data_IF_187159386939
#
_entry.id   IF_187159386939
#
_cell.length_a   1.000
_cell.length_b   1.000
_cell.length_c   1.000
_cell.angle_alpha   90.00
_cell.angle_beta   90.00
_cell.angle_gamma   90.00
#
_symmetry.space_group_name_H-M   'P 1'
#
loop_
_entity.id
_entity.type
_entity.pdbx_description
1 polymer ?
#
# COMPACT_ATOMS: atom_id res chain seq x y z
N UNK A 1 10.17 6.30 1.95
CA UNK A 1 10.32 5.43 2.97
C UNK A 1 11.77 5.99 3.28
N UNK A 2 12.17 6.36 4.39
CA UNK A 2 13.77 6.75 4.70
C UNK A 2 14.91 5.74 4.41
N UNK A 3 15.53 5.95 4.35
CA UNK A 3 17.48 4.93 3.71
C UNK A 3 17.29 4.66 5.01
N UNK A 4 17.29 4.32 6.20
CA UNK A 4 18.02 3.56 7.26
C UNK A 4 16.71 3.02 7.26
N UNK A 5 15.72 3.16 7.79
CA UNK A 5 14.86 2.06 7.79
C UNK A 5 14.76 0.93 6.47
N UNK A 6 15.24 1.76 5.10
CA UNK A 6 14.89 0.23 4.46
C UNK A 6 16.57 -0.41 4.98
N UNK A 7 17.58 -0.22 5.03
CA UNK A 7 18.54 -0.97 5.02
C UNK A 7 18.68 -1.58 6.70
N UNK A 8 17.83 -1.51 7.76
CA UNK A 8 17.37 -1.94 8.48
C UNK A 8 16.38 -2.35 8.58
N UNK A 9 15.24 -2.80 7.65
CA UNK A 9 14.37 -4.10 7.28
C UNK A 9 15.29 -5.14 6.42
N UNK A 10 16.27 -4.92 5.71
CA UNK A 10 17.09 -5.41 4.92
C UNK A 10 17.32 -6.35 5.72
N UNK A 11 18.27 -5.94 6.80
CA UNK A 11 19.33 -6.49 7.84
C UNK A 11 18.35 -7.91 8.57
N UNK A 12 17.28 -7.36 8.98
CA UNK A 12 16.29 -8.02 10.23
C UNK A 12 16.05 -9.10 9.55
N UNK A 13 14.93 -8.36 8.51
CA UNK A 13 13.97 -9.81 7.55
C UNK A 13 14.40 -10.89 6.92
N UNK A 14 15.86 -10.45 5.93
CA UNK A 14 16.28 -11.18 5.02
C UNK A 14 15.07 -11.14 3.82
N UNK A 15 14.66 -10.76 3.91
CA UNK A 15 13.60 -9.98 2.60
C UNK A 15 14.03 -9.31 1.46
N UNK A 16 13.80 -9.35 0.19
CA UNK A 16 14.05 -8.08 -0.22
C UNK A 16 13.06 -6.84 0.24
N UNK A 17 13.94 -5.85 0.26
CA UNK A 17 13.04 -4.15 0.36
C UNK A 17 12.17 -3.85 -0.14
N UNK A 18 12.49 -4.33 -1.24
CA UNK A 18 10.99 -3.96 -2.04
C UNK A 18 10.00 -4.49 -1.50
N UNK A 19 10.01 -5.99 -1.73
CA UNK A 19 8.98 -7.43 -1.19
C UNK A 19 8.33 -6.64 0.56
N UNK A 20 9.11 -6.51 1.07
CA UNK A 20 8.46 -5.72 2.80
C UNK A 20 8.47 -3.99 2.56
N UNK A 21 8.65 -3.79 1.72
CA UNK A 21 7.76 -2.22 1.51
C UNK A 21 6.59 -2.36 0.63
N UNK A 22 6.06 -3.06 0.10
CA UNK A 22 5.12 -3.52 -0.73
C UNK A 22 3.99 -4.09 0.13
N UNK A 23 4.49 -4.71 1.03
CA UNK A 23 3.52 -5.69 2.41
C UNK A 23 3.01 -4.20 2.70
N UNK A 24 3.89 -3.89 3.42
CA UNK A 24 3.72 -2.41 4.66
C UNK A 24 2.49 -1.49 3.70
N UNK A 25 2.75 -1.37 2.31
CA UNK A 25 1.96 -0.13 2.02
C UNK A 25 0.26 -0.63 1.62
N UNK A 26 0.56 -2.11 0.98
CA UNK A 26 -0.48 -2.86 0.80
C UNK A 26 -1.61 -3.03 2.41
N UNK A 27 -0.70 -3.50 3.68
CA UNK A 27 -1.17 -3.52 4.83
C UNK A 27 -2.23 -2.14 5.29
N UNK A 28 -1.05 -1.36 5.24
CA UNK A 28 -1.84 0.29 5.60
C UNK A 28 -3.07 0.69 4.34
N UNK A 29 -2.70 0.36 3.21
CA UNK A 29 -4.05 0.76 1.96
C UNK A 29 -5.15 -0.04 2.48
N UNK A 30 -5.22 -1.12 2.75
CA UNK A 30 -6.53 -2.33 3.38
C UNK A 30 -6.85 -1.37 4.36
N UNK A 31 -6.18 -1.02 5.52
CA UNK A 31 -6.83 -0.75 6.90
C UNK A 31 -7.34 0.63 6.46
N UNK A 32 -6.95 0.97 5.89
CA UNK A 32 -7.59 2.66 5.33
C UNK A 32 -8.88 2.56 4.60
N UNK A 33 -8.97 1.77 4.11
CA UNK A 33 -9.89 1.52 2.66
C UNK A 33 -11.18 0.70 3.76
N UNK A 34 -10.46 0.18 4.72
CA UNK A 34 -11.44 -0.87 5.03
C UNK A 34 -11.92 -0.19 6.73
N UNK A 35 -11.38 0.87 7.14
CA UNK A 35 -11.57 1.11 8.76
C UNK A 35 -11.81 2.90 8.50
N UNK A 36 -11.12 3.73 7.48
CA UNK A 36 -11.29 4.98 7.34
C UNK A 36 -12.53 5.69 6.89
N UNK A 37 -12.25 6.66 6.69
CA UNK A 37 -13.70 7.61 5.78
C UNK A 37 -12.81 7.76 4.39
N UNK A 38 -11.53 7.97 4.42
CA UNK A 38 -11.04 8.50 3.43
C UNK A 38 -11.08 7.90 2.09
N UNK A 39 -11.22 8.84 0.95
CA UNK A 39 -11.41 7.97 -0.20
C UNK A 39 -10.51 7.50 -1.07
N UNK A 40 -10.58 6.72 -2.11
CA UNK A 40 -9.52 6.13 -2.50
C UNK A 40 -8.61 7.13 -3.09
N UNK A 41 -9.06 8.08 -3.69
CA UNK A 41 -8.26 9.36 -4.46
C UNK A 41 -7.05 9.62 -2.66
N UNK A 42 -8.16 9.83 -1.86
CA UNK A 42 -7.38 10.63 -0.46
C UNK A 42 -6.10 9.52 0.23
N UNK A 43 -6.47 8.18 -0.09
CA UNK A 43 -5.45 7.39 0.60
C UNK A 43 -4.30 7.28 -0.84
N UNK A 44 -4.45 7.49 -2.13
CA UNK A 44 -3.28 7.40 -2.56
C UNK A 44 -2.19 8.24 -2.59
N UNK A 45 -2.80 9.34 -2.16
CA UNK A 45 -2.07 10.51 -2.02
C UNK A 45 -1.75 10.88 -0.67
N UNK A 46 -2.14 10.06 0.13
CA UNK A 46 -1.79 9.70 1.80
C UNK A 46 -0.90 9.01 1.55
N UNK A 47 -0.30 7.78 0.70
CA UNK A 47 0.24 6.52 0.78
C UNK A 47 1.81 7.34 -0.68
N UNK A 48 1.84 8.26 -1.07
CA UNK A 48 2.55 8.98 -1.63
C UNK A 48 2.39 8.28 -3.49
N UNK A 49 1.42 8.10 -3.63
CA UNK A 49 0.96 7.51 -5.09
C UNK A 49 1.17 8.97 -5.48
N UNK A 50 1.40 8.78 -7.09
CA UNK A 50 0.97 10.20 -7.91
C UNK A 50 -0.44 10.10 -8.24
N UNK A 51 -0.90 9.22 -8.38
CA UNK A 51 -2.53 9.74 -8.62
C UNK A 51 -3.17 8.50 -8.58
N UNK A 52 -4.41 8.31 -8.58
CA UNK A 52 -5.58 7.46 -8.13
C UNK A 52 -5.34 5.95 -9.12
N UNK A 53 -5.05 6.21 -9.97
CA UNK A 53 -4.73 5.09 -10.99
C UNK A 53 -3.66 4.43 -10.96
N UNK A 54 -2.43 5.00 -10.48
CA UNK A 54 -1.56 4.55 -10.21
C UNK A 54 -1.45 3.57 -8.72
N UNK A 55 -2.13 4.08 -8.18
CA UNK A 55 -2.50 3.44 -7.02
C UNK A 55 -3.25 1.86 -6.85
N UNK A 56 -4.20 2.58 -7.88
CA UNK A 56 -5.45 1.22 -8.34
C UNK A 56 -4.71 0.36 -8.71
N UNK A 57 -3.80 0.20 -9.38
CA UNK A 57 -2.93 -0.01 -10.66
C UNK A 57 -1.84 -1.74 -9.30
N UNK A 58 -1.09 -0.83 -9.29
CA UNK A 58 -0.08 -1.08 -7.69
C UNK A 58 -1.34 -2.23 -6.89
N UNK A 59 -2.36 -1.72 -5.84
CA UNK A 59 -2.90 -2.54 -4.90
C UNK A 59 -3.55 -4.02 -5.56
N UNK A 60 -4.22 -3.52 -7.48
CA UNK A 60 -4.69 -4.75 -7.99
C UNK A 60 -3.52 -5.76 -8.47
N UNK A 61 -2.61 -5.57 -8.65
CA UNK A 61 -1.02 -6.40 -9.02
C UNK A 61 -0.89 -7.22 -7.52
N UNK A 62 -0.88 -6.65 -6.49
CA UNK A 62 -0.44 -7.34 -5.18
C UNK A 62 -1.44 -8.07 -4.52
N UNK A 63 -2.66 -7.56 -4.73
CA UNK A 63 -4.19 -8.11 -3.83
C UNK A 63 -5.16 -9.03 -5.05
N UNK A 64 -4.72 -9.04 -6.33
CA UNK A 64 -5.88 -9.20 -7.10
C UNK A 64 -6.99 -8.61 -7.25
N UNK A 65 -7.50 -7.61 -6.48
CA UNK A 65 -8.32 -6.68 -7.12
C UNK A 65 -8.23 -5.32 -6.66
N UNK A 66 -8.99 -4.49 -7.37
CA UNK A 66 -8.91 -2.98 -6.91
C UNK A 66 -9.37 -2.56 -5.79
N UNK A 67 -8.93 -1.11 -5.62
CA UNK A 67 -9.64 -0.56 -3.95
C UNK A 67 -10.87 -0.46 -3.97
N UNK A 68 -11.43 -0.09 -5.21
CA UNK A 68 -12.69 -0.04 -4.97
C UNK A 68 -13.51 -1.12 -4.75
N UNK A 69 -12.94 -2.66 -5.19
CA UNK A 69 -13.76 -4.04 -5.11
C UNK A 69 -13.32 -4.43 -3.67
N UNK A 70 -12.30 -3.65 -3.03
CA UNK A 70 -12.02 -4.49 -1.71
C UNK A 70 -12.59 -3.44 -0.64
N UNK A 71 -12.86 -2.32 -1.13
CA UNK A 71 -13.76 -1.10 -0.12
C UNK A 71 -14.85 -1.73 -0.11
N UNK A 72 -15.54 -2.44 -1.39
CA UNK A 72 -17.17 -2.47 -1.16
C UNK A 72 -17.19 -4.30 -0.80
N UNK A 73 -16.25 -4.72 -0.76
CA UNK A 73 -16.38 -6.28 -0.07
C UNK A 73 -16.89 -6.37 1.53
N UNK A 74 -16.66 -5.32 2.18
CA UNK A 74 -16.70 -5.40 3.47
C UNK A 74 -18.06 -5.44 3.83
#
# INVERSE_FOLDING_TARGET
TPKYLTTLIKRISGQSVSEWIDNYVILEAKTLLKYSTMSIQEIAYYLNFPNQSFFGSYFKRNTGMSPSQYKAQN
#
